data_IF_158413641056
#
_entry.id   IF_158413641056
#
_cell.length_a   1.000
_cell.length_b   1.000
_cell.length_c   1.000
_cell.angle_alpha   90.00
_cell.angle_beta   90.00
_cell.angle_gamma   90.00
#
_symmetry.space_group_name_H-M   'P 1'
#
loop_
_entity.id
_entity.type
_entity.pdbx_description
1 polymer ?
#
# COMPACT_ATOMS: atom_id res chain seq x y z
N UNK A 1 -49.54 39.91 2.02
CA UNK A 1 -49.29 38.79 0.83
C UNK A 1 -49.64 37.87 0.81
N UNK A 2 -50.37 37.73 -0.30
CA UNK A 2 -50.96 36.46 -0.37
C UNK A 2 -49.82 35.18 -0.70
N UNK A 3 -50.13 34.25 -0.49
CA UNK A 3 -49.65 32.83 -0.22
C UNK A 3 -48.44 32.41 -1.82
N UNK A 4 -48.98 33.41 -3.12
CA UNK A 4 -48.51 33.00 -4.44
C UNK A 4 -47.69 33.84 -4.59
N UNK A 5 -47.12 35.14 -3.87
CA UNK A 5 -46.50 36.03 -3.49
C UNK A 5 -45.15 35.23 -3.04
N UNK A 6 -45.10 34.62 -1.74
CA UNK A 6 -44.28 33.69 -1.09
C UNK A 6 -43.59 32.93 -2.03
N UNK A 7 -44.17 32.28 -2.95
CA UNK A 7 -44.23 31.28 -3.46
C UNK A 7 -43.10 31.22 -5.07
N UNK A 8 -43.19 32.17 -5.25
CA UNK A 8 -43.11 33.54 -6.84
C UNK A 8 -41.45 33.79 -5.79
N UNK A 9 -41.58 34.04 -4.66
CA UNK A 9 -40.46 34.86 -4.08
C UNK A 9 -39.50 34.07 -3.73
N UNK A 10 -39.61 32.78 -3.50
CA UNK A 10 -38.77 31.24 -3.00
C UNK A 10 -38.53 30.68 -4.70
N UNK A 11 -39.25 30.57 -5.72
CA UNK A 11 -38.74 30.22 -6.45
C UNK A 11 -37.81 31.06 -7.25
N UNK A 12 -37.99 32.38 -7.60
CA UNK A 12 -37.01 33.70 -8.04
C UNK A 12 -35.57 33.20 -6.72
N UNK A 13 -35.68 32.88 -5.66
CA UNK A 13 -34.59 32.92 -4.87
C UNK A 13 -33.68 31.69 -5.10
N UNK A 14 -34.44 30.12 -5.52
CA UNK A 14 -33.74 29.07 -5.76
C UNK A 14 -33.40 29.51 -7.15
N UNK A 15 -33.68 29.99 -7.82
CA UNK A 15 -32.67 30.23 -9.42
C UNK A 15 -32.00 30.96 -9.59
N UNK A 16 -31.94 31.96 -8.42
CA UNK A 16 -30.53 32.72 -8.25
C UNK A 16 -29.62 32.33 -7.53
N UNK A 17 -29.68 31.45 -6.65
CA UNK A 17 -28.76 29.93 -5.98
C UNK A 17 -28.20 29.39 -7.19
N UNK A 18 -29.30 28.86 -8.07
CA UNK A 18 -28.96 28.21 -8.57
C UNK A 18 -28.06 28.21 -9.90
N UNK A 19 -28.64 29.38 -10.56
CA UNK A 19 -27.13 30.16 -11.21
C UNK A 19 -25.95 30.57 -10.70
N UNK A 20 -25.92 30.90 -9.74
CA UNK A 20 -24.45 31.24 -8.63
C UNK A 20 -24.20 30.36 -8.19
N UNK A 21 -24.69 29.03 -8.37
CA UNK A 21 -23.93 27.03 -8.01
C UNK A 21 -23.48 27.04 -9.45
N UNK A 22 -24.15 26.97 -10.97
CA UNK A 22 -23.99 26.55 -12.01
C UNK A 22 -22.64 26.91 -12.46
N UNK A 23 -21.72 28.23 -11.85
CA UNK A 23 -19.93 28.01 -11.93
C UNK A 23 -19.20 27.21 -11.25
N UNK A 24 -19.73 26.79 -10.11
CA UNK A 24 -18.65 25.85 -9.56
C UNK A 24 -19.06 24.19 -8.94
N UNK A 25 -19.78 23.79 -10.12
CA UNK A 25 -19.48 22.08 -9.97
C UNK A 25 -19.39 21.59 -11.09
N UNK A 26 -18.06 20.99 -11.43
CA UNK A 26 -17.76 20.14 -12.36
C UNK A 26 -18.63 18.72 -12.20
N UNK A 27 -18.78 18.43 -13.15
CA UNK A 27 -19.76 17.27 -13.89
C UNK A 27 -20.27 16.24 -13.04
N UNK A 28 -19.86 15.77 -11.91
CA UNK A 28 -19.47 14.54 -10.85
C UNK A 28 -20.81 13.93 -10.17
N UNK A 29 -21.72 15.05 -9.91
CA UNK A 29 -22.83 14.76 -8.93
C UNK A 29 -24.20 14.43 -9.99
N UNK A 30 -24.09 14.96 -11.23
CA UNK A 30 -25.74 14.72 -12.02
C UNK A 30 -25.60 13.26 -12.17
N UNK A 31 -24.96 12.48 -11.77
CA UNK A 31 -25.46 10.62 -12.00
C UNK A 31 -25.80 10.13 -11.33
N UNK A 32 -25.80 10.76 -9.80
CA UNK A 32 -26.55 9.84 -8.31
C UNK A 32 -27.79 10.36 -7.87
N UNK A 33 -28.59 11.25 -8.31
CA UNK A 33 -29.43 11.37 -8.35
C UNK A 33 -31.16 10.83 -8.34
N UNK A 34 -31.16 9.82 -10.00
CA UNK A 34 -32.00 8.99 -10.55
C UNK A 34 -31.74 7.43 -9.42
N UNK A 35 -30.61 7.68 -8.25
CA UNK A 35 -30.78 6.05 -7.25
C UNK A 35 -31.16 6.65 -6.08
N UNK A 36 -31.01 7.91 -6.02
CA UNK A 36 -31.53 8.37 -4.13
C UNK A 36 -33.06 7.82 -4.45
N UNK A 37 -33.53 8.52 -5.87
CA UNK A 37 -35.21 8.38 -5.79
C UNK A 37 -35.56 6.83 -5.54
N UNK A 38 -34.73 6.03 -5.88
CA UNK A 38 -35.53 4.61 -5.81
C UNK A 38 -35.88 4.09 -4.27
N UNK A 39 -34.74 4.27 -3.48
CA UNK A 39 -34.60 4.21 -2.19
C UNK A 39 -35.41 4.35 -1.20
N UNK A 40 -36.42 5.27 -1.39
CA UNK A 40 -37.22 5.80 -0.19
C UNK A 40 -38.51 5.70 -0.75
N UNK A 41 -39.09 4.73 -1.69
CA UNK A 41 -40.47 4.15 -1.82
C UNK A 41 -40.70 2.70 -0.99
N UNK A 42 -39.33 2.41 -0.57
CA UNK A 42 -39.22 1.03 0.29
C UNK A 42 -39.18 0.76 1.57
N UNK A 43 -39.28 1.72 1.93
CA UNK A 43 -39.47 1.95 3.49
C UNK A 43 -41.03 2.36 4.00
N UNK A 44 -41.85 3.28 3.16
CA UNK A 44 -43.31 3.54 3.76
C UNK A 44 -44.24 2.44 3.83
N UNK A 45 -44.08 0.72 4.46
CA UNK A 45 -44.79 0.14 4.31
C UNK A 45 -45.56 -0.04 5.84
N UNK A 46 -46.53 0.90 6.51
CA UNK A 46 -47.46 0.53 7.60
C UNK A 46 -47.74 -0.90 7.87
N UNK A 47 -47.65 -0.96 9.53
CA UNK A 47 -48.16 -2.09 10.27
C UNK A 47 -47.01 -2.71 11.28
N UNK A 48 -47.35 -2.90 12.43
CA UNK A 48 -48.53 -2.85 13.94
C UNK A 48 -47.72 -3.25 15.24
N UNK A 49 -48.04 -2.25 16.02
CA UNK A 49 -48.19 -2.89 17.81
C UNK A 49 -47.70 -4.18 18.02
N UNK A 50 -46.91 -4.43 18.72
CA UNK A 50 -47.14 -4.36 20.33
C UNK A 50 -45.87 -5.02 21.54
N UNK A 51 -45.31 -3.96 22.08
CA UNK A 51 -45.58 -4.20 23.59
C UNK A 51 -44.32 -5.04 24.46
N UNK A 52 -43.85 -4.25 25.56
CA UNK A 52 -42.83 -4.44 26.58
C UNK A 52 -42.84 -5.68 27.45
N UNK A 53 -42.31 -6.27 28.33
CA UNK A 53 -40.58 -6.24 28.71
C UNK A 53 -40.27 -7.37 29.45
N UNK A 54 -38.79 -7.60 29.29
CA UNK A 54 -38.37 -8.30 30.32
C UNK A 54 -38.41 -9.33 30.69
N UNK A 55 -37.42 -9.91 31.92
CA UNK A 55 -36.95 -11.53 32.52
C UNK A 55 -36.52 -13.09 31.83
N UNK A 56 -35.33 -12.78 32.34
CA UNK A 56 -34.93 -13.92 32.93
C UNK A 56 -34.73 -15.48 32.32
N UNK A 57 -33.23 -16.04 32.52
CA UNK A 57 -33.33 -17.40 32.57
C UNK A 57 -32.48 -18.43 31.38
N UNK A 58 -31.76 -19.27 31.95
CA UNK A 58 -30.52 -19.08 32.73
C UNK A 58 -29.22 -20.31 32.59
N UNK A 59 -28.56 -20.53 33.20
CA UNK A 59 -27.55 -21.47 33.33
C UNK A 59 -27.25 -22.62 32.36
N UNK A 60 -25.49 -22.90 31.35
CA UNK A 60 -25.31 -23.77 31.20
C UNK A 60 -24.09 -24.38 31.83
N UNK A 61 -23.58 -25.30 32.35
CA UNK A 61 -22.41 -25.73 33.08
C UNK A 61 -21.18 -26.40 32.21
N UNK A 62 -20.03 -25.72 33.03
CA UNK A 62 -18.75 -26.02 33.09
C UNK A 62 -18.75 -27.83 33.22
N UNK A 63 -17.36 -28.68 32.58
CA UNK A 63 -16.30 -27.94 33.00
C UNK A 63 -14.97 -28.98 32.11
N UNK A 64 -13.54 -28.24 32.24
CA UNK A 64 -13.02 -29.28 32.11
C UNK A 64 -11.27 -28.52 32.03
N UNK A 65 -10.77 -28.43 33.43
CA UNK A 65 -9.67 -28.85 34.13
C UNK A 65 -8.38 -28.08 33.07
N UNK A 66 -7.38 -27.22 33.93
CA UNK A 66 -6.14 -27.72 34.07
C UNK A 66 -5.14 -26.67 35.11
N UNK A 67 -4.94 -27.35 36.53
CA UNK A 67 -4.20 -26.61 37.15
C UNK A 67 -2.82 -26.79 37.24
N UNK A 68 -2.03 -25.38 37.52
CA UNK A 68 -0.58 -25.33 38.39
C UNK A 68 -0.04 -24.06 37.86
N UNK A 69 -0.24 -23.52 39.19
CA UNK A 69 0.64 -22.36 39.50
C UNK A 69 1.39 -22.34 40.41
N UNK A 70 2.87 -22.94 40.22
CA UNK A 70 3.73 -23.00 41.93
C UNK A 70 5.44 -22.46 41.34
N UNK A 71 5.35 -21.39 41.47
CA UNK A 71 7.03 -21.06 41.92
C UNK A 71 7.95 -21.68 42.40
N UNK A 72 9.51 -21.94 42.29
CA UNK A 72 10.43 -21.29 43.04
C UNK A 72 11.06 -20.72 42.52
N UNK A 73 11.48 -19.81 43.40
CA UNK A 73 13.38 -19.21 43.14
C UNK A 73 14.24 -19.93 43.20
N UNK A 74 15.47 -19.80 42.34
CA UNK A 74 17.12 -19.85 42.83
C UNK A 74 17.58 -19.48 41.52
N UNK A 75 18.77 -18.69 41.91
CA UNK A 75 20.17 -18.74 41.61
C UNK A 75 20.42 -17.95 39.85
N UNK A 76 21.03 -16.86 40.40
CA UNK A 76 22.31 -16.41 39.05
C UNK A 76 23.25 -17.39 38.65
N UNK A 77 23.89 -16.35 37.82
CA UNK A 77 25.05 -15.75 37.68
C UNK A 77 25.40 -15.17 36.99
N UNK A 78 25.42 -13.21 37.03
CA UNK A 78 25.99 -12.59 36.02
C UNK A 78 26.73 -12.48 34.67
N UNK A 79 27.08 -12.80 33.69
CA UNK A 79 27.43 -12.86 32.63
C UNK A 79 27.74 -11.99 31.92
N UNK A 80 29.20 -11.56 31.80
CA UNK A 80 29.78 -10.09 31.25
C UNK A 80 29.51 -9.40 30.21
N UNK A 81 28.80 -8.21 31.01
CA UNK A 81 28.51 -6.80 29.62
C UNK A 81 30.07 -6.67 28.91
N UNK A 82 30.26 -6.94 27.73
CA UNK A 82 31.71 -6.75 27.43
C UNK A 82 30.81 -5.79 26.59
N UNK A 83 31.38 -4.32 26.17
CA UNK A 83 31.11 -3.40 25.46
C UNK A 83 32.30 -3.43 24.25
N UNK A 84 31.69 -3.51 23.17
CA UNK A 84 32.36 -2.54 21.88
C UNK A 84 32.09 -1.44 21.14
N UNK A 85 32.66 -0.68 21.73
CA UNK A 85 33.00 0.89 20.54
C UNK A 85 33.39 0.42 19.59
N UNK A 86 32.47 0.85 18.34
CA UNK A 86 32.78 0.76 16.89
C UNK A 86 32.18 1.18 16.03
N UNK A 87 32.66 2.21 14.87
CA UNK A 87 32.22 3.32 14.57
C UNK A 87 31.07 3.51 13.50
N UNK A 88 30.27 4.59 13.47
CA UNK A 88 29.43 5.12 12.10
C UNK A 88 29.96 4.79 10.73
N UNK A 89 29.73 3.87 9.83
CA UNK A 89 30.17 3.88 8.47
C UNK A 89 29.10 4.76 7.87
N UNK A 90 29.21 5.42 7.12
CA UNK A 90 28.18 6.18 5.92
C UNK A 90 27.81 5.09 5.01
N UNK A 91 26.21 4.52 5.18
CA UNK A 91 25.85 3.28 3.72
C UNK A 91 26.11 4.15 2.74
N UNK A 92 26.88 3.71 1.89
CA UNK A 92 27.51 4.01 0.68
C UNK A 92 25.69 3.59 -0.20
N UNK A 93 24.70 4.67 0.00
CA UNK A 93 23.79 4.51 -0.45
C UNK A 93 23.99 4.91 -2.36
N UNK A 94 24.66 4.00 -3.73
CA UNK A 94 24.47 4.29 -4.34
C UNK A 94 23.84 5.60 -5.49
N UNK A 95 24.70 6.26 -5.51
CA UNK A 95 24.03 7.27 -6.47
C UNK A 95 24.11 6.83 -7.60
N UNK A 96 22.86 6.60 -8.21
CA UNK A 96 22.61 6.16 -9.46
C UNK A 96 22.85 7.53 -10.36
N UNK A 97 23.38 7.72 -10.68
CA UNK A 97 23.25 9.02 -12.01
C UNK A 97 22.27 8.92 -12.76
N UNK A 98 21.62 10.10 -12.82
CA UNK A 98 19.51 10.36 -13.25
C UNK A 98 19.69 10.64 -15.20
N UNK A 99 20.77 10.85 -15.05
CA UNK A 99 20.87 10.55 -17.06
C UNK A 99 21.17 9.31 -17.46
N UNK A 100 21.29 8.21 -16.77
CA UNK A 100 21.58 6.70 -16.55
C UNK A 100 20.25 5.95 -16.65
N UNK A 101 19.46 6.77 -15.64
CA UNK A 101 17.91 5.65 -15.35
C UNK A 101 17.11 6.30 -16.61
N UNK A 102 17.49 7.27 -17.42
CA UNK A 102 16.27 7.37 -18.47
C UNK A 102 15.36 7.91 -18.04
N UNK A 103 14.18 6.37 -18.12
CA UNK A 103 12.33 7.03 -18.12
C UNK A 103 12.16 6.40 -16.56
N UNK A 104 13.43 6.08 -15.97
CA UNK A 104 13.00 5.79 -14.67
C UNK A 104 13.38 7.00 -13.65
N UNK A 105 13.76 8.16 -14.31
CA UNK A 105 14.51 8.99 -13.36
C UNK A 105 13.77 9.41 -12.64
N UNK A 106 12.11 9.53 -12.42
CA UNK A 106 11.26 10.15 -11.68
C UNK A 106 10.84 8.57 -10.96
N UNK A 107 10.78 7.37 -11.32
CA UNK A 107 10.66 6.39 -10.23
C UNK A 107 11.38 6.42 -9.13
N UNK A 108 12.52 6.47 -9.13
CA UNK A 108 13.38 6.34 -8.47
C UNK A 108 13.53 7.63 -7.69
N UNK A 109 13.34 8.85 -7.90
CA UNK A 109 13.32 10.28 -7.16
C UNK A 109 12.65 10.12 -6.06
N UNK A 110 10.99 9.52 -6.86
CA UNK A 110 9.99 9.02 -5.90
C UNK A 110 10.20 7.79 -4.64
N UNK A 111 10.66 7.05 -5.29
CA UNK A 111 11.23 6.13 -4.28
C UNK A 111 12.04 6.41 -2.89
N UNK A 112 12.72 7.47 -3.26
CA UNK A 112 13.85 7.93 -2.65
C UNK A 112 12.94 8.98 -1.19
N UNK A 113 11.76 9.80 -1.98
CA UNK A 113 10.65 10.55 -1.22
C UNK A 113 9.74 9.69 -0.45
N UNK A 114 9.22 8.70 -0.87
CA UNK A 114 8.76 7.43 -0.14
C UNK A 114 9.77 6.63 0.83
N UNK A 115 10.64 6.64 0.50
CA UNK A 115 11.60 6.13 1.86
C UNK A 115 12.00 6.99 2.98
N UNK A 116 12.43 8.36 2.53
CA UNK A 116 12.73 9.03 3.35
C UNK A 116 11.45 9.53 4.75
N UNK A 117 10.14 9.57 4.24
CA UNK A 117 8.48 9.58 4.33
C UNK A 117 8.41 8.64 4.80
N UNK A 118 8.71 7.58 5.03
CA UNK A 118 8.81 6.04 5.47
C UNK A 118 10.17 5.96 6.97
N UNK A 119 10.83 6.36 7.14
CA UNK A 119 12.08 6.67 7.37
C UNK A 119 11.41 7.39 8.93
N UNK A 120 11.18 8.50 8.46
CA UNK A 120 10.27 9.39 9.45
C UNK A 120 9.10 9.14 10.03
N UNK A 121 8.34 8.67 9.38
CA UNK A 121 7.02 8.07 10.52
C UNK A 121 7.69 6.92 11.58
N UNK A 122 8.78 6.11 10.70
CA UNK A 122 9.36 4.89 11.61
C UNK A 122 10.21 5.69 12.75
N UNK A 123 10.81 6.45 12.90
CA UNK A 123 11.47 7.47 13.73
C UNK A 123 10.25 7.59 14.60
N UNK A 124 9.22 8.62 13.89
CA UNK A 124 7.95 8.94 15.38
C UNK A 124 7.54 7.85 15.91
N UNK A 125 7.73 6.54 15.62
CA UNK A 125 7.19 5.93 16.79
C UNK A 125 5.81 4.93 16.04
N UNK A 126 5.62 5.82 14.76
CA UNK A 126 3.97 6.04 14.62
C UNK A 126 3.70 4.79 13.47
N UNK A 127 4.63 4.25 13.15
CA UNK A 127 4.93 3.33 12.27
C UNK A 127 5.31 1.91 12.91
N UNK A 128 4.43 0.66 12.71
CA UNK A 128 4.84 -0.49 13.00
C UNK A 128 6.22 -0.89 12.36
N UNK A 129 7.14 -1.55 13.12
CA UNK A 129 8.35 -1.57 12.88
C UNK A 129 8.63 -2.45 11.58
N UNK A 130 7.40 -3.44 11.74
CA UNK A 130 7.77 -4.63 10.73
C UNK A 130 7.11 -3.80 9.37
N UNK A 131 6.18 -2.82 8.95
CA UNK A 131 6.43 -1.91 8.12
C UNK A 131 7.32 -1.17 7.31
N UNK A 132 8.24 -0.70 8.20
CA UNK A 132 9.14 -0.17 7.82
C UNK A 132 9.97 -0.68 7.21
N UNK A 133 10.81 -2.31 7.75
CA UNK A 133 11.50 -2.72 7.50
C UNK A 133 10.86 -3.42 5.71
N UNK A 134 10.23 -3.90 6.18
CA UNK A 134 9.46 -4.68 4.43
C UNK A 134 9.48 -3.64 3.50
N UNK A 135 9.32 -2.44 3.65
CA UNK A 135 8.93 -1.21 2.57
C UNK A 135 10.02 -0.75 2.46
N UNK A 136 11.28 -0.66 3.23
CA UNK A 136 12.64 -0.28 3.08
C UNK A 136 13.00 -1.59 1.98
N UNK A 137 13.11 -2.96 2.15
CA UNK A 137 13.71 -4.07 2.03
C UNK A 137 12.96 -3.85 0.30
N UNK A 138 11.30 -3.56 0.40
CA UNK A 138 10.87 -3.56 -1.08
C UNK A 138 11.89 -2.40 -2.21
N UNK A 139 11.69 -1.25 -1.19
CA UNK A 139 12.69 -0.10 -2.12
C UNK A 139 13.51 -0.51 -2.43
N UNK A 140 15.02 -1.01 -2.13
CA UNK A 140 16.21 -1.47 -1.89
C UNK A 140 16.47 -2.36 -3.11
N UNK A 141 15.19 -3.14 -3.32
CA UNK A 141 14.90 -4.04 -3.97
C UNK A 141 14.34 -3.60 -5.54
N UNK A 142 13.58 -2.69 -5.57
CA UNK A 142 13.29 -2.01 -6.30
C UNK A 142 14.52 -1.06 -7.43
N UNK A 143 15.06 -0.47 -6.44
CA UNK A 143 16.53 0.54 -7.16
C UNK A 143 17.37 -0.20 -7.64
N UNK A 144 17.58 -2.01 -7.42
CA UNK A 144 18.51 -2.87 -7.89
C UNK A 144 18.14 -3.36 -8.88
N UNK A 145 16.58 -3.63 -9.08
CA UNK A 145 15.84 -4.14 -10.35
C UNK A 145 16.01 -3.47 -11.52
N UNK A 146 15.49 -2.13 -11.07
CA UNK A 146 15.20 -0.76 -12.37
C UNK A 146 16.72 -1.14 -13.33
N UNK A 147 17.63 -0.81 -13.06
CA UNK A 147 18.89 -0.62 -13.85
C UNK A 147 18.35 -2.25 -14.62
N UNK A 148 18.57 -3.35 -14.27
CA UNK A 148 18.23 -4.47 -15.04
C UNK A 148 17.12 -4.24 -16.53
N UNK A 149 16.10 -3.46 -15.86
CA UNK A 149 15.04 -3.43 -16.64
C UNK A 149 15.21 -2.82 -17.66
N UNK A 150 16.31 -1.66 -17.21
CA UNK A 150 16.59 -0.67 -18.47
C UNK A 150 17.54 -1.58 -19.96
N UNK A 151 18.48 -2.21 -19.29
CA UNK A 151 19.13 -3.09 -19.89
C UNK A 151 18.40 -4.24 -20.80
N UNK A 152 17.70 -4.67 -20.19
CA UNK A 152 16.51 -5.57 -20.79
C UNK A 152 15.78 -4.55 -22.09
N UNK A 153 15.24 -3.94 -22.12
CA UNK A 153 14.70 -2.85 -22.82
C UNK A 153 13.25 -3.23 -23.63
N UNK A 154 12.64 -3.80 -22.88
CA UNK A 154 10.98 -3.93 -22.68
C UNK A 154 10.28 -2.68 -22.25
N UNK A 155 9.81 -2.39 -22.77
CA UNK A 155 8.64 -1.36 -22.79
C UNK A 155 7.39 -1.65 -22.48
N UNK A 156 6.84 -2.79 -22.31
CA UNK A 156 5.59 -3.45 -21.23
C UNK A 156 6.15 -3.13 -20.20
N UNK A 157 7.05 -4.08 -19.56
CA UNK A 157 7.49 -4.57 -17.92
C UNK A 157 8.04 -3.16 -18.04
N UNK A 158 8.97 -1.94 -18.46
CA UNK A 158 9.22 -1.04 -17.74
C UNK A 158 7.99 0.16 -17.76
N UNK A 159 7.33 -0.41 -18.20
CA UNK A 159 5.60 0.57 -17.86
C UNK A 159 5.18 -0.01 -16.96
N UNK A 160 4.92 -1.50 -17.02
CA UNK A 160 4.53 -2.01 -16.19
C UNK A 160 4.69 -2.22 -14.44
N UNK A 161 6.35 -1.43 -14.29
CA UNK A 161 6.81 -1.07 -12.70
C UNK A 161 7.27 0.13 -12.26
N UNK A 162 6.69 1.35 -13.39
CA UNK A 162 6.79 2.38 -13.64
C UNK A 162 4.98 2.61 -13.20
N UNK A 163 4.10 2.02 -13.31
CA UNK A 163 2.93 2.05 -12.75
C UNK A 163 2.59 1.48 -11.74
N UNK A 164 3.24 -0.01 -11.22
CA UNK A 164 2.98 -0.33 -10.49
C UNK A 164 3.82 0.39 -8.75
N UNK A 165 5.04 1.47 -9.05
CA UNK A 165 5.38 2.39 -8.32
C UNK A 165 4.62 3.68 -8.38
N UNK A 166 4.63 4.17 -8.87
CA UNK A 166 3.40 5.80 -9.42
C UNK A 166 2.34 5.74 -8.78
N UNK A 167 1.52 4.20 -8.85
CA UNK A 167 0.11 4.31 -8.61
C UNK A 167 -0.05 3.46 -7.56
N UNK A 168 0.76 2.25 -7.82
CA UNK A 168 -0.05 1.06 -7.05
C UNK A 168 -0.22 1.63 -5.61
N UNK A 169 1.76 1.44 -5.77
CA UNK A 169 2.77 1.51 -4.09
C UNK A 169 2.21 3.14 -3.50
N UNK A 170 2.38 3.82 -4.47
CA UNK A 170 1.96 5.19 -3.95
C UNK A 170 0.55 5.29 -3.37
N UNK A 171 -0.62 4.61 -4.01
CA UNK A 171 -2.32 4.48 -3.93
C UNK A 171 -2.20 3.66 -2.26
N UNK A 172 -1.42 2.79 -1.91
CA UNK A 172 -1.05 2.13 -0.90
C UNK A 172 -0.17 2.50 0.34
N UNK A 173 0.87 3.46 0.23
CA UNK A 173 1.59 3.84 0.85
C UNK A 173 0.46 5.36 1.44
N UNK A 174 0.41 6.25 0.59
CA UNK A 174 0.09 7.70 0.84
C UNK A 174 -1.01 7.60 1.85
N UNK A 175 -2.25 6.95 1.58
CA UNK A 175 -3.43 7.11 2.66
C UNK A 175 -3.30 6.35 3.71
N UNK A 176 -2.47 5.42 3.77
CA UNK A 176 -2.04 4.79 5.20
C UNK A 176 -0.90 5.93 5.79
N UNK A 177 -0.16 6.34 5.41
CA UNK A 177 0.57 7.48 6.04
C UNK A 177 -0.44 8.44 6.71
N UNK A 178 -1.72 8.88 6.21
CA UNK A 178 -2.34 9.91 6.40
C UNK A 178 -3.13 9.82 7.61
N UNK A 179 -3.03 8.01 7.85
CA UNK A 179 -4.24 7.49 8.91
C UNK A 179 -3.31 8.25 10.57
N UNK A 180 -3.85 8.26 11.32
CA UNK A 180 -3.60 8.38 12.60
C UNK A 180 -3.06 7.08 13.26
N UNK A 181 -2.26 7.05 14.46
CA UNK A 181 -1.56 5.98 14.93
C UNK A 181 -2.99 5.04 15.44
N UNK A 182 -3.40 4.69 15.77
CA UNK A 182 -5.27 3.57 15.96
C UNK A 182 -5.38 3.24 14.50
N UNK A 183 -5.65 3.50 13.68
CA UNK A 183 -5.63 3.77 12.57
C UNK A 183 -5.07 2.97 11.74
N UNK A 184 -4.00 3.34 11.84
CA UNK A 184 -2.63 2.55 11.08
C UNK A 184 -2.65 0.97 11.39
N UNK A 185 -2.82 1.06 12.75
CA UNK A 185 -2.80 -0.40 13.14
C UNK A 185 -3.92 -1.13 12.70
N UNK A 186 -5.18 -0.78 13.07
CA UNK A 186 -6.02 -1.45 12.50
C UNK A 186 -5.62 -1.65 10.76
N UNK A 187 -5.19 -1.11 10.31
CA UNK A 187 -5.27 -1.00 8.91
C UNK A 187 -4.34 -1.74 8.28
N UNK A 188 -3.16 -2.20 8.98
CA UNK A 188 -1.92 -2.65 8.93
C UNK A 188 -1.83 -3.56 8.27
N UNK A 189 -2.48 -4.73 7.79
CA UNK A 189 -2.73 -5.81 7.54
C UNK A 189 -2.92 -5.43 5.97
N UNK A 190 -3.56 -4.13 5.75
CA UNK A 190 -4.01 -4.34 4.12
C UNK A 190 -3.00 -3.54 3.60
N UNK A 191 -2.24 -2.51 4.25
CA UNK A 191 -0.48 -2.31 3.79
C UNK A 191 0.00 -2.97 3.86
N UNK A 192 0.56 -4.20 4.64
CA UNK A 192 1.44 -5.25 4.38
C UNK A 192 1.19 -6.58 3.39
N UNK A 193 -0.26 -6.81 2.93
CA UNK A 193 -0.69 -7.50 1.95
C UNK A 193 0.03 -6.54 0.78
N UNK A 194 -0.72 -5.34 0.33
CA UNK A 194 -0.06 -4.19 -0.44
C UNK A 194 1.52 -4.48 -1.34
N UNK A 195 2.11 -4.17 0.41
CA UNK A 195 3.43 -3.99 -0.19
C UNK A 195 3.66 -5.52 -0.53
N UNK A 196 3.53 -6.74 -0.42
CA UNK A 196 3.79 -8.39 -0.68
C UNK A 196 3.28 -8.37 -2.09
N UNK A 197 2.48 -7.86 -2.50
CA UNK A 197 1.65 -7.84 -3.69
C UNK A 197 2.58 -7.81 -4.45
N UNK A 198 2.89 -6.14 -4.34
CA UNK A 198 4.08 -5.46 -5.08
C UNK A 198 5.17 -6.38 -4.89
N UNK A 199 5.85 -6.66 -3.92
CA UNK A 199 6.91 -7.47 -3.89
C UNK A 199 6.62 -8.74 -4.79
N UNK A 200 5.87 -9.15 -4.93
CA UNK A 200 5.66 -10.49 -5.68
C UNK A 200 5.36 -10.80 -6.88
N UNK A 201 4.67 -9.28 -7.31
CA UNK A 201 4.95 -8.87 -8.63
C UNK A 201 6.36 -8.62 -9.34
N UNK A 202 6.91 -7.98 -8.40
CA UNK A 202 8.73 -7.73 -8.80
C UNK A 202 9.65 -8.73 -8.80
N UNK A 203 9.28 -10.04 -8.27
CA UNK A 203 9.61 -11.57 -8.12
C UNK A 203 9.92 -11.82 -9.30
N UNK A 204 8.35 -11.97 -10.21
CA UNK A 204 7.96 -12.83 -11.27
C UNK A 204 8.98 -11.47 -12.12
N UNK A 205 9.22 -10.66 -12.34
CA UNK A 205 9.87 -9.52 -12.97
C UNK A 205 10.79 -9.92 -13.21
N UNK A 206 11.53 -10.22 -11.71
CA UNK A 206 12.89 -10.22 -11.82
C UNK A 206 13.24 -12.17 -12.06
N UNK A 207 12.62 -12.93 -11.92
CA UNK A 207 12.40 -14.06 -12.48
C UNK A 207 12.20 -14.45 -14.09
N UNK A 208 11.61 -13.10 -14.99
CA UNK A 208 11.69 -12.87 -16.28
C UNK A 208 12.42 -12.64 -17.00
N UNK A 209 13.25 -11.31 -16.42
CA UNK A 209 14.65 -11.39 -16.50
C UNK A 209 16.06 -12.08 -16.25
N UNK A 210 16.37 -13.26 -15.31
CA UNK A 210 16.56 -14.10 -15.21
C UNK A 210 16.57 -15.35 -16.05
N UNK A 211 15.49 -15.41 -16.30
CA UNK A 211 15.15 -16.22 -17.53
C UNK A 211 15.78 -15.95 -18.84
N UNK A 212 15.66 -14.69 -19.28
CA UNK A 212 16.31 -14.23 -20.63
C UNK A 212 17.60 -14.01 -20.63
N UNK A 213 17.99 -14.22 -19.45
CA UNK A 213 19.76 -14.00 -19.66
C UNK A 213 20.61 -15.32 -19.46
N UNK A 214 19.28 -16.15 -18.98
CA UNK A 214 20.27 -17.80 -18.92
C UNK A 214 19.96 -18.13 -20.43
N UNK A 215 19.12 -17.98 -21.31
CA UNK A 215 18.78 -17.83 -22.57
C UNK A 215 19.95 -16.93 -23.31
N UNK A 216 20.31 -15.74 -22.89
CA UNK A 216 21.68 -15.65 -23.69
C UNK A 216 22.99 -16.17 -23.35
N UNK A 217 22.87 -16.43 -22.11
CA UNK A 217 24.29 -17.34 -21.53
C UNK A 217 24.16 -18.68 -22.42
N UNK A 218 23.51 -19.28 -22.36
CA UNK A 218 23.55 -20.82 -23.28
C UNK A 218 23.42 -20.78 -25.08
N UNK A 219 22.78 -19.19 -25.22
CA UNK A 219 23.13 -18.82 -26.84
C UNK A 219 24.73 -18.54 -26.96
N UNK A 220 25.23 -17.82 -26.45
CA UNK A 220 27.05 -17.48 -26.17
C UNK A 220 27.64 -18.38 -26.35
N UNK A 221 27.40 -19.19 -25.04
CA UNK A 221 27.81 -20.94 -24.72
C UNK A 221 27.85 -21.77 -25.99
N UNK A 222 26.88 -21.70 -26.54
CA UNK A 222 26.85 -22.64 -28.07
C UNK A 222 27.68 -22.48 -29.03
N UNK A 223 27.55 -20.41 -29.16
CA UNK A 223 28.22 -19.94 -30.03
C UNK A 223 29.74 -20.09 -29.87
N UNK A 224 30.39 -19.90 -28.84
CA UNK A 224 31.76 -19.89 -28.23
C UNK A 224 31.97 -21.55 -28.85
N UNK A 225 31.37 -22.55 -28.16
CA UNK A 225 31.67 -24.64 -29.01
C UNK A 225 31.45 -24.24 -29.68
N UNK A 226 30.36 -24.00 -30.84
CA UNK A 226 30.95 -24.05 -32.40
C UNK A 226 32.05 -23.63 -32.85
N UNK A 227 32.67 -22.05 -32.46
CA UNK A 227 33.92 -21.89 -32.86
C UNK A 227 34.60 -22.72 -32.22
N UNK A 228 35.16 -23.16 -31.43
CA UNK A 228 36.19 -23.37 -30.90
C UNK A 228 36.59 -25.14 -31.72
N UNK A 229 35.35 -25.50 -31.09
CA UNK A 229 35.44 -26.94 -32.06
C UNK A 229 35.50 -27.08 -33.28
N UNK A 230 34.83 -26.25 -34.48
CA UNK A 230 35.05 -25.86 -35.63
C UNK A 230 36.11 -25.27 -35.76
N UNK A 231 37.28 -24.67 -35.37
CA UNK A 231 38.69 -24.46 -35.62
C UNK A 231 39.58 -25.60 -35.01
N UNK A 232 39.62 -26.89 -34.82
CA UNK A 232 40.26 -27.39 -34.71
C UNK A 232 40.15 -28.91 -35.57
N UNK A 233 39.76 -28.53 -36.88
CA UNK A 233 39.44 -29.35 -38.14
C UNK A 233 40.55 -28.46 -39.03
#
# INVERSE_FOLDING_TARGET
MSTKSKVLLYAAAGYVVAVLTSSFLPELISLLLPVAGAGAGLLGGTRTRVNLPAEVLPASQAPAAAASAARPTAGGPAGASAAPAAPSAPSARATVEPAALGEFASVVEYLVILEDMIISEGQKDTLDNEIVEKSLALFARLQRVIPLLQELGNGEINHTVRRLVMKDLNGVINPFLRLGGEAKTKNRRMLLNGLRDVDSKISEIASTIEHKDLMELQTKAELIHQRYSSSEL
#
